data_IF_088168088768
#
_entry.id   IF_088168088768
#
_cell.length_a   1.000
_cell.length_b   1.000
_cell.length_c   1.000
_cell.angle_alpha   90.00
_cell.angle_beta   90.00
_cell.angle_gamma   90.00
#
_symmetry.space_group_name_H-M   'P 1'
#
loop_
_entity.id
_entity.type
_entity.pdbx_description
1 polymer ?
#
# COMPACT_ATOMS: atom_id res chain seq x y z
N UNK A 1 12.00 -11.34 -3.78
CA UNK A 1 10.61 -11.86 -3.81
C UNK A 1 9.60 -11.04 -4.82
N UNK A 2 8.60 -11.68 -5.41
CA UNK A 2 7.93 -10.85 -5.85
C UNK A 2 6.88 -9.93 -5.22
N UNK A 3 7.01 -8.64 -6.62
CA UNK A 3 5.84 -7.54 -5.71
C UNK A 3 4.54 -6.90 -6.04
N UNK A 4 3.42 -7.27 -5.69
CA UNK A 4 2.22 -6.11 -6.15
C UNK A 4 1.67 -5.39 -5.78
N UNK A 5 0.95 -4.27 -6.71
CA UNK A 5 -0.29 -3.65 -6.02
C UNK A 5 -1.14 -3.96 -5.22
N UNK A 6 -0.99 -3.30 -4.46
CA UNK A 6 -2.71 -4.07 -3.73
C UNK A 6 -3.92 -2.05 -3.56
N UNK A 7 -4.60 -2.33 -3.81
CA UNK A 7 -5.50 -1.08 -3.44
C UNK A 7 -6.42 -0.77 -2.00
N UNK A 8 -5.99 -0.04 -1.47
CA UNK A 8 -6.74 0.80 -0.18
C UNK A 8 -8.43 0.87 -0.57
N UNK A 9 -8.88 -0.42 0.39
CA UNK A 9 -10.32 -0.13 0.16
C UNK A 9 -10.35 -1.14 1.86
N UNK A 10 -10.96 0.22 2.63
CA UNK A 10 -11.27 -0.13 3.98
C UNK A 10 -12.37 -0.48 4.17
N UNK A 11 -12.46 -1.53 5.20
CA UNK A 11 -13.91 -2.23 5.67
C UNK A 11 -14.25 -1.66 7.05
N UNK A 12 -14.77 -2.23 7.84
CA UNK A 12 -15.20 -1.52 9.22
C UNK A 12 -14.54 -1.04 9.79
N UNK A 13 -13.37 -1.52 9.87
CA UNK A 13 -12.10 -0.93 10.94
C UNK A 13 -11.03 0.22 9.49
N UNK A 14 -11.27 1.54 9.31
CA UNK A 14 -10.78 2.14 8.56
C UNK A 14 -8.76 2.29 8.74
N UNK A 15 -8.68 1.69 9.24
CA UNK A 15 -6.69 1.35 10.20
C UNK A 15 -5.92 0.91 8.42
N UNK A 16 -5.54 2.32 8.21
CA UNK A 16 -4.50 1.80 7.17
C UNK A 16 -3.15 1.03 7.29
N UNK A 17 -3.23 0.49 8.48
CA UNK A 17 -2.30 -0.30 8.74
C UNK A 17 -2.49 -2.28 9.11
N UNK A 18 -3.84 -2.01 8.64
CA UNK A 18 -4.69 -3.36 8.21
C UNK A 18 -4.17 -3.75 7.19
N UNK A 19 -3.68 -5.04 7.21
CA UNK A 19 -3.20 -5.84 5.71
C UNK A 19 -4.75 -5.94 5.33
N UNK A 20 -5.79 -6.38 5.65
CA UNK A 20 -6.51 -6.92 5.74
C UNK A 20 -8.21 -5.28 4.49
N UNK A 21 -7.33 -4.69 4.73
CA UNK A 21 -7.81 -3.35 4.04
C UNK A 21 -7.25 -3.23 2.65
N UNK A 22 -6.29 -4.62 2.10
CA UNK A 22 -5.60 -4.08 1.14
C UNK A 22 -5.74 -5.35 0.26
N UNK A 23 -6.21 -4.92 -1.33
CA UNK A 23 -6.88 -5.69 -1.92
C UNK A 23 -5.59 -5.38 -3.49
N UNK A 24 -5.82 -7.25 -4.01
CA UNK A 24 -4.32 -7.16 -5.20
C UNK A 24 -5.35 -6.56 -6.03
N UNK A 25 -4.39 -6.08 -7.07
CA UNK A 25 -4.18 -5.37 -7.67
C UNK A 25 -3.70 -5.38 -8.99
N UNK A 26 -3.95 -5.31 -10.31
CA UNK A 26 -3.11 -6.02 -11.53
C UNK A 26 -2.65 -4.81 -12.23
N UNK A 27 -3.18 -3.09 -11.84
CA UNK A 27 -2.70 -2.29 -12.65
C UNK A 27 -2.03 -1.37 -11.38
N UNK A 28 -0.99 -0.75 -12.33
CA UNK A 28 0.09 -0.08 -11.88
C UNK A 28 -1.17 1.48 -11.54
N UNK A 29 -1.32 1.93 -10.05
CA UNK A 29 -1.89 3.33 -9.70
C UNK A 29 -1.27 3.98 -10.15
N UNK A 30 -2.35 5.29 -10.49
CA UNK A 30 -2.19 6.61 -10.94
C UNK A 30 -1.94 8.17 -9.70
N UNK A 31 -3.24 7.73 -8.66
CA UNK A 31 -2.84 8.38 -7.62
C UNK A 31 -1.59 9.14 -6.70
N UNK A 32 -0.80 9.85 -6.88
CA UNK A 32 0.54 9.94 -6.24
C UNK A 32 0.27 10.97 -5.07
N UNK A 33 -0.69 11.70 -4.34
CA UNK A 33 -1.04 12.80 -3.70
C UNK A 33 -2.32 12.71 -2.93
N UNK A 34 -2.18 13.43 -1.56
CA UNK A 34 -3.44 13.12 -0.72
C UNK A 34 -3.54 12.79 0.13
N UNK A 35 -4.65 12.97 0.91
CA UNK A 35 -4.97 13.14 2.21
C UNK A 35 -5.41 11.41 2.89
N UNK A 36 -5.59 10.73 1.94
CA UNK A 36 -6.32 9.19 1.95
C UNK A 36 -5.21 7.98 1.10
N UNK A 37 -5.12 7.00 1.53
CA UNK A 37 -4.18 5.87 1.14
C UNK A 37 -5.23 5.54 -0.33
N UNK A 38 -4.41 5.30 -1.20
CA UNK A 38 -5.04 4.76 -2.60
C UNK A 38 -3.97 3.32 -2.65
N UNK A 39 -3.16 3.05 -2.68
CA UNK A 39 -2.53 1.93 -3.39
C UNK A 39 -1.12 1.81 -2.63
N UNK A 40 -0.65 0.87 -2.17
CA UNK A 40 0.79 0.08 -1.44
C UNK A 40 1.41 -0.69 -2.63
N UNK A 41 2.89 -0.82 -2.67
CA UNK A 41 3.54 -1.80 -3.43
C UNK A 41 4.17 -2.79 -2.26
N UNK A 42 3.52 -4.21 -2.23
CA UNK A 42 4.59 -4.71 -1.31
C UNK A 42 4.63 -6.03 -1.57
N UNK A 43 5.65 -6.58 -1.45
CA UNK A 43 6.38 -7.87 -1.11
C UNK A 43 5.65 -8.83 -0.80
N UNK A 44 5.39 -10.06 -1.17
CA UNK A 44 4.68 -11.35 -1.14
C UNK A 44 5.60 -12.49 -0.45
N UNK A 45 5.43 -13.49 0.68
CA UNK A 45 6.79 -14.55 0.01
C UNK A 45 6.78 -15.38 -1.19
N UNK A 46 8.11 -15.73 -1.23
CA UNK A 46 8.30 -16.37 -2.65
C UNK A 46 7.40 -17.73 -2.07
N UNK A 47 7.11 -18.43 -3.50
CA UNK A 47 5.83 -19.55 -3.78
C UNK A 47 4.70 -19.53 -3.86
N UNK A 48 4.29 -18.62 -3.09
CA UNK A 48 2.55 -18.10 -2.85
C UNK A 48 2.23 -17.52 -4.46
N UNK A 49 0.75 -17.83 -5.09
CA UNK A 49 0.65 -16.95 -5.79
C UNK A 49 0.40 -15.49 -5.11
N UNK A 50 -0.03 -14.30 -6.11
CA UNK A 50 -0.46 -13.08 -5.33
C UNK A 50 -1.53 -13.16 -4.69
N UNK A 51 -1.69 -13.32 -3.14
CA UNK A 51 -2.64 -13.13 -2.51
C UNK A 51 -3.76 -12.11 -2.80
N UNK A 52 -4.90 -12.65 -2.90
CA UNK A 52 -5.90 -11.18 -3.46
C UNK A 52 -6.10 -9.97 -1.87
N UNK A 53 -6.06 -10.67 -0.52
CA UNK A 53 -5.79 -9.81 0.12
C UNK A 53 -4.13 -9.70 1.03
N UNK A 54 -3.81 -8.66 1.27
CA UNK A 54 -2.41 -8.57 1.71
C UNK A 54 -2.26 -9.46 2.87
N UNK A 55 -1.24 -10.32 2.50
CA UNK A 55 -1.13 -11.49 4.04
C UNK A 55 -0.59 -10.48 5.57
N UNK A 56 0.14 -9.71 5.30
CA UNK A 56 1.07 -8.66 6.10
C UNK A 56 2.11 -8.21 5.55
N UNK A 57 1.96 -6.41 6.84
CA UNK A 57 2.12 -5.34 6.34
C UNK A 57 3.68 -5.58 6.96
N UNK A 58 4.65 -4.98 6.25
CA UNK A 58 6.62 -5.05 7.08
C UNK A 58 6.46 -3.62 7.50
N UNK A 59 7.06 -3.60 8.49
CA UNK A 59 7.18 -2.51 9.50
C UNK A 59 7.83 -1.22 8.30
N UNK A 60 8.78 -1.61 7.69
CA UNK A 60 9.19 -0.49 6.88
C UNK A 60 7.89 0.32 5.52
N UNK A 61 6.91 -0.77 5.06
CA UNK A 61 5.92 -0.09 4.43
C UNK A 61 4.67 0.47 5.69
N UNK A 62 4.46 -0.18 6.80
CA UNK A 62 3.74 1.02 7.97
C UNK A 62 4.39 2.24 8.11
N UNK A 63 6.02 2.29 8.61
CA UNK A 63 6.28 3.72 8.12
C UNK A 63 6.08 4.54 7.12
N UNK A 64 6.88 4.05 5.71
CA UNK A 64 6.06 4.86 4.84
C UNK A 64 4.61 5.16 4.57
N UNK A 65 3.28 4.30 5.40
CA UNK A 65 2.02 4.82 4.88
C UNK A 65 2.10 5.93 6.04
N UNK A 66 2.63 6.06 7.30
CA UNK A 66 2.36 6.87 8.63
C UNK A 66 2.81 8.13 7.71
N UNK A 67 3.96 8.07 7.07
CA UNK A 67 5.14 9.30 6.40
C UNK A 67 4.05 9.85 5.62
N UNK A 68 3.17 9.20 4.43
CA UNK A 68 2.70 9.80 3.62
C UNK A 68 1.68 10.08 4.01
N UNK A 69 0.59 9.23 5.04
CA UNK A 69 -0.49 10.23 5.99
C UNK A 69 -0.30 11.37 6.17
N UNK A 70 0.88 11.74 6.86
CA UNK A 70 1.92 12.60 7.78
C UNK A 70 1.87 14.03 6.95
N UNK A 71 2.41 13.54 5.43
CA UNK A 71 3.15 14.42 4.06
C UNK A 71 1.88 14.75 3.15
N UNK A 72 0.83 13.84 2.82
CA UNK A 72 0.07 13.78 2.19
C UNK A 72 0.92 13.35 0.19
N UNK A 73 1.97 12.99 0.47
CA UNK A 73 2.77 12.65 -0.56
C UNK A 73 2.89 11.34 -0.72
N UNK A 74 3.12 10.54 -1.72
CA UNK A 74 3.70 9.33 -2.13
C UNK A 74 5.08 8.76 -1.09
N UNK A 75 5.42 7.89 -1.06
CA UNK A 75 6.54 7.07 0.14
C UNK A 75 6.83 6.09 -0.31
N UNK A 76 8.59 6.36 -0.19
CA UNK A 76 9.45 7.57 -0.11
C UNK A 76 9.01 8.36 -1.28
N UNK A 77 9.55 9.54 -0.57
CA UNK A 77 9.83 10.46 -1.94
C UNK A 77 10.85 10.55 -2.87
N UNK A 78 11.93 9.75 -2.61
CA UNK A 78 12.68 9.09 -3.43
C UNK A 78 12.56 8.03 -4.10
N UNK A 79 13.08 7.35 -5.51
CA UNK A 79 13.17 6.04 -5.79
C UNK A 79 11.40 6.07 -6.42
N UNK A 80 11.62 4.07 -5.83
CA UNK A 80 10.44 4.17 -6.42
C UNK A 80 8.84 3.81 -5.10
N UNK A 81 8.02 4.82 -5.39
CA UNK A 81 7.04 4.82 -4.72
C UNK A 81 6.28 3.37 -4.35
N UNK A 82 6.19 3.18 -2.73
CA UNK A 82 5.60 1.85 -1.91
C UNK A 82 4.28 2.16 -1.70
N UNK A 83 4.00 3.77 -1.33
CA UNK A 83 3.18 4.23 -0.76
C UNK A 83 1.90 4.89 -1.73
N UNK A 84 1.44 5.45 -1.78
CA UNK A 84 0.33 6.25 -3.19
C UNK A 84 -0.70 6.58 -2.77
N UNK A 85 -0.98 8.02 -2.58
CA UNK A 85 -2.45 8.37 -2.51
C UNK A 85 -3.00 8.95 -2.86
N UNK A 86 -4.07 9.23 -2.65
CA UNK A 86 -5.29 9.77 -3.41
C UNK A 86 -6.06 11.11 -2.15
N UNK A 87 -6.48 12.12 -3.41
CA UNK A 87 -7.20 13.21 -2.40
C UNK A 87 -8.66 12.48 -2.46
#
# INVERSE_FOLDING_TARGET
>A
MPRYWYNYVPGANPSPTLPANYRLSTIKPTCVTGSTICSVYSSVPTGAAAPTILPSLSNRLSNYITNGLSTNAAQPVTGKFFVYLKS
#
